data_IF_440317163253
#
_entry.id   IF_440317163253
#
_cell.length_a   1.000
_cell.length_b   1.000
_cell.length_c   1.000
_cell.angle_alpha   90.00
_cell.angle_beta   90.00
_cell.angle_gamma   90.00
#
_symmetry.space_group_name_H-M   'P 1'
#
loop_
_entity.id
_entity.type
_entity.pdbx_description
1 polymer ?
#
# COMPACT_ATOMS: atom_id res chain seq x y z
N UNK A 1 5.03 6.12 0.78
CA UNK A 1 5.09 6.93 2.09
C UNK A 1 3.79 7.05 1.99
N UNK A 2 2.86 7.07 3.23
CA UNK A 2 1.68 7.46 3.35
C UNK A 2 0.94 8.87 3.53
N UNK A 3 -0.32 8.71 3.45
CA UNK A 3 -1.15 10.06 3.23
C UNK A 3 -1.52 10.58 4.37
N UNK A 4 -0.88 11.45 4.83
CA UNK A 4 -1.13 12.57 5.76
C UNK A 4 -2.44 12.92 5.88
N UNK A 5 -3.08 13.57 5.32
CA UNK A 5 -4.61 14.05 5.13
C UNK A 5 -5.60 13.32 5.37
N UNK A 6 -5.55 11.71 4.96
CA UNK A 6 -6.52 11.04 5.42
C UNK A 6 -5.53 10.34 6.74
N UNK A 7 -4.80 10.75 7.58
CA UNK A 7 -4.26 10.14 8.82
C UNK A 7 -3.61 9.21 8.58
N UNK A 8 -3.13 8.17 7.55
CA UNK A 8 -2.80 7.11 7.25
C UNK A 8 -1.20 6.63 8.00
N UNK A 9 -0.52 7.79 8.08
CA UNK A 9 0.78 7.82 8.69
C UNK A 9 0.52 7.49 10.10
N UNK A 10 -0.63 8.13 10.68
CA UNK A 10 -0.83 8.41 12.21
C UNK A 10 -1.30 6.67 12.06
N UNK A 11 -2.25 6.20 11.36
CA UNK A 11 -2.83 4.73 11.48
C UNK A 11 -1.41 4.10 11.52
N UNK A 12 -0.86 4.10 10.92
CA UNK A 12 0.53 3.09 10.96
C UNK A 12 1.07 2.82 12.23
N UNK A 13 1.43 4.13 13.08
CA UNK A 13 2.02 4.77 13.93
C UNK A 13 1.37 4.17 15.51
N UNK A 14 0.12 4.03 15.21
CA UNK A 14 -1.04 3.67 16.12
C UNK A 14 -1.14 2.18 16.00
N UNK A 15 -0.83 1.02 14.82
CA UNK A 15 -1.26 0.22 14.56
C UNK A 15 -2.55 -0.67 14.44
N UNK A 16 -3.15 0.29 13.60
CA UNK A 16 -4.40 0.38 13.04
C UNK A 16 -4.23 0.04 11.44
N UNK A 17 -3.12 0.74 10.66
CA UNK A 17 -2.84 0.68 9.46
C UNK A 17 -2.03 -0.54 9.50
N UNK A 18 -2.26 -1.97 8.65
CA UNK A 18 -0.99 -2.83 9.01
C UNK A 18 -0.95 -3.32 7.18
N UNK A 19 -1.86 -2.56 6.38
CA UNK A 19 -1.36 -3.19 4.85
C UNK A 19 -1.57 -1.83 3.89
N UNK A 20 -1.01 -2.29 2.94
CA UNK A 20 -1.17 -1.07 1.25
C UNK A 20 -0.95 -1.36 0.45
N UNK A 21 -1.49 -0.99 -0.15
CA UNK A 21 -1.77 -1.62 -1.94
C UNK A 21 -1.29 -0.44 -2.95
N UNK A 22 -0.32 -1.09 -3.70
CA UNK A 22 -0.13 -0.30 -4.54
C UNK A 22 -0.38 -1.17 -5.91
N UNK A 23 -0.52 -0.12 -6.90
CA UNK A 23 -1.37 -0.28 -8.65
C UNK A 23 0.20 -1.05 -9.36
N UNK A 24 -0.24 -2.20 -10.20
CA UNK A 24 0.76 -2.77 -10.72
C UNK A 24 0.84 -1.67 -12.02
N UNK A 25 2.08 -1.70 -12.67
CA UNK A 25 2.69 -0.97 -13.89
C UNK A 25 2.11 -1.59 -14.99
N UNK A 26 2.35 -2.66 -15.17
CA UNK A 26 1.80 -3.19 -16.38
C UNK A 26 0.32 -3.91 -15.97
N UNK A 27 -0.97 -3.15 -17.05
CA UNK A 27 -2.37 -3.80 -17.19
C UNK A 27 -2.95 -4.98 -17.88
N UNK A 28 -3.74 -5.53 -17.83
CA UNK A 28 -3.85 -6.19 -19.08
C UNK A 28 -4.34 -6.08 -20.07
N UNK A 29 -3.93 -5.90 -21.37
CA UNK A 29 -3.85 -5.43 -22.42
C UNK A 29 -5.05 -5.34 -23.03
N UNK A 30 -5.83 -6.65 -22.87
CA UNK A 30 -7.12 -7.05 -23.79
C UNK A 30 -7.52 -8.71 -23.34
N UNK A 31 -8.45 -9.02 -23.86
CA UNK A 31 -8.99 -10.66 -23.19
C UNK A 31 -7.97 -11.38 -23.66
N UNK A 32 -7.58 -11.50 -24.97
CA UNK A 32 -6.50 -12.29 -25.56
C UNK A 32 -5.42 -12.69 -24.27
N UNK A 33 -4.77 -11.58 -23.11
CA UNK A 33 -3.68 -11.54 -22.54
C UNK A 33 -4.32 -12.71 -21.26
N UNK A 34 -3.40 -13.53 -21.00
CA UNK A 34 -3.75 -14.64 -19.51
C UNK A 34 -2.51 -13.77 -18.51
N UNK A 35 -2.91 -14.06 -17.71
CA UNK A 35 -1.74 -14.12 -16.26
C UNK A 35 -0.61 -15.41 -16.76
N UNK A 36 0.59 -14.82 -16.45
CA UNK A 36 2.01 -15.22 -16.55
C UNK A 36 2.52 -15.44 -15.25
N UNK A 37 3.17 -16.35 -14.70
CA UNK A 37 4.35 -16.40 -13.73
C UNK A 37 5.66 -16.61 -14.02
N UNK A 38 7.30 -15.68 -13.68
CA UNK A 38 7.50 -16.61 -13.67
C UNK A 38 8.33 -18.02 -13.47
N UNK A 39 9.08 -18.81 -14.08
CA UNK A 39 9.66 -20.19 -14.25
C UNK A 39 10.94 -19.39 -12.61
N UNK A 40 11.31 -20.38 -11.67
CA UNK A 40 12.52 -20.63 -10.92
C UNK A 40 13.18 -21.93 -11.07
N UNK A 41 14.43 -21.29 -11.40
CA UNK A 41 15.53 -22.36 -11.54
C UNK A 41 15.85 -22.99 -9.71
N UNK A 42 16.60 -24.07 -9.89
CA UNK A 42 17.70 -24.69 -8.22
C UNK A 42 18.36 -23.62 -7.63
N UNK A 43 18.35 -22.33 -8.61
CA UNK A 43 19.58 -21.40 -7.90
C UNK A 43 18.67 -20.22 -7.77
N UNK A 44 17.53 -19.90 -8.08
CA UNK A 44 16.99 -18.86 -7.36
C UNK A 44 16.61 -18.88 -6.12
N UNK A 45 16.72 -20.02 -5.25
CA UNK A 45 16.58 -20.59 -3.82
C UNK A 45 17.52 -20.27 -3.05
N UNK A 46 17.69 -20.20 -1.71
CA UNK A 46 18.52 -20.16 -0.77
C UNK A 46 18.74 -21.42 -0.10
N UNK A 47 19.63 -22.33 1.04
CA UNK A 47 19.62 -22.88 1.67
C UNK A 47 18.23 -23.66 2.38
N UNK A 48 17.70 -22.48 2.77
CA UNK A 48 16.66 -22.82 3.56
C UNK A 48 15.42 -22.60 2.49
N UNK A 49 15.19 -23.30 1.31
CA UNK A 49 14.11 -23.03 0.61
C UNK A 49 13.65 -21.51 0.23
N UNK A 50 13.69 -20.46 0.64
CA UNK A 50 13.36 -19.29 0.39
C UNK A 50 13.61 -19.09 -1.13
N UNK A 51 12.84 -18.22 -1.98
CA UNK A 51 13.04 -17.74 -3.34
C UNK A 51 13.60 -16.28 -3.43
N UNK A 52 14.72 -16.40 -3.82
CA UNK A 52 15.89 -15.57 -3.68
C UNK A 52 15.66 -13.95 -5.09
N UNK A 53 15.00 -14.94 -5.93
CA UNK A 53 14.74 -14.33 -7.33
C UNK A 53 14.02 -12.51 -6.77
N UNK A 54 14.82 -11.90 -8.22
CA UNK A 54 14.37 -10.69 -8.11
C UNK A 54 13.04 -10.22 -8.55
N UNK A 55 12.80 -11.76 -9.33
CA UNK A 55 11.23 -11.55 -10.01
C UNK A 55 10.56 -12.81 -9.15
N UNK A 56 10.50 -13.15 -7.74
CA UNK A 56 9.94 -13.71 -6.30
C UNK A 56 8.48 -12.41 -6.25
N UNK A 57 7.27 -13.23 -6.49
CA UNK A 57 6.14 -12.65 -6.64
C UNK A 57 5.44 -11.54 -7.71
N UNK A 58 6.63 -11.81 -8.70
CA UNK A 58 6.53 -11.05 -10.20
C UNK A 58 5.22 -11.82 -10.80
N UNK A 59 4.69 -11.19 -11.76
CA UNK A 59 4.00 -11.29 -12.82
C UNK A 59 3.97 -10.70 -13.98
N UNK A 60 3.54 -11.05 -15.00
CA UNK A 60 3.28 -10.23 -16.38
C UNK A 60 1.89 -11.23 -17.15
N UNK A 61 1.58 -10.04 -18.30
CA UNK A 61 0.64 -11.11 -19.21
C UNK A 61 1.39 -11.30 -20.53
N UNK A 62 0.71 -12.59 -20.57
CA UNK A 62 1.06 -12.83 -21.89
C UNK A 62 0.03 -13.27 -22.92
N UNK A 63 0.31 -13.74 -24.30
CA UNK A 63 -0.90 -14.47 -24.96
C UNK A 63 -0.35 -15.67 -25.93
N UNK A 64 -0.99 -16.27 -26.31
CA UNK A 64 -0.64 -17.80 -27.38
C UNK A 64 0.42 -17.54 -28.62
N UNK A 65 0.04 -15.43 -29.14
CA UNK A 65 1.13 -15.38 -29.90
C UNK A 65 2.15 -14.96 -29.84
N UNK A 66 2.68 -15.30 -28.39
CA UNK A 66 4.13 -14.74 -27.71
C UNK A 66 4.63 -13.23 -27.34
N UNK A 67 3.22 -12.85 -27.39
CA UNK A 67 3.19 -11.43 -26.98
C UNK A 67 3.51 -10.71 -25.24
N UNK A 68 4.24 -10.60 -24.69
CA UNK A 68 4.24 -10.24 -23.35
C UNK A 68 4.70 -8.51 -22.89
N UNK A 69 4.06 -8.39 -22.00
CA UNK A 69 3.86 -6.74 -21.65
C UNK A 69 5.28 -6.73 -20.47
N UNK A 70 6.03 -7.38 -19.96
CA UNK A 70 6.84 -7.20 -18.89
C UNK A 70 6.69 -7.32 -17.57
N UNK A 71 7.44 -7.96 -16.64
CA UNK A 71 7.10 -7.92 -15.56
C UNK A 71 6.64 -7.10 -14.50
N UNK A 72 6.00 -6.91 -13.83
CA UNK A 72 4.95 -6.32 -12.51
C UNK A 72 6.06 -7.14 -11.45
N UNK A 73 7.05 -5.71 -10.67
CA UNK A 73 7.87 -6.59 -9.62
C UNK A 73 6.73 -5.96 -8.18
N UNK A 74 7.27 -6.94 -7.51
CA UNK A 74 6.83 -5.61 -5.98
C UNK A 74 8.02 -4.74 -6.03
N UNK A 75 7.49 -3.61 -5.44
CA UNK A 75 8.63 -2.48 -4.92
C UNK A 75 8.96 -2.99 -3.33
N UNK A 76 8.79 -3.88 -2.17
CA UNK A 76 9.25 -4.24 -1.37
C UNK A 76 9.40 -5.86 -1.49
N UNK A 77 10.05 -6.26 -0.35
CA UNK A 77 10.89 -7.79 -0.05
C UNK A 77 10.09 -8.08 0.65
N UNK A 78 9.52 -9.54 1.07
CA UNK A 78 9.25 -10.28 2.08
C UNK A 78 10.64 -10.25 3.35
N UNK A 79 10.51 -9.83 5.10
CA UNK A 79 11.46 -9.26 5.62
C UNK A 79 11.82 -7.86 5.06
N UNK A 80 12.24 -7.30 4.46
CA UNK A 80 12.23 -6.03 4.21
C UNK A 80 12.00 -4.89 5.35
N UNK A 81 12.81 -3.57 5.70
CA UNK A 81 12.84 -2.73 6.93
C UNK A 81 12.32 -1.59 5.94
N UNK A 82 11.75 -0.94 5.94
CA UNK A 82 11.57 0.01 5.48
C UNK A 82 10.98 1.24 6.36
N UNK A 83 11.53 2.60 6.03
CA UNK A 83 11.47 3.53 7.17
C UNK A 83 10.14 4.40 6.43
N UNK A 84 9.35 5.00 8.13
CA UNK A 84 8.36 5.08 7.56
C UNK A 84 8.36 7.36 7.40
N UNK A 85 8.40 7.45 6.07
CA UNK A 85 8.61 9.00 5.96
C UNK A 85 7.93 9.89 6.70
N UNK A 86 8.61 10.91 7.79
CA UNK A 86 7.58 11.70 8.32
C UNK A 86 8.26 13.49 7.62
N UNK A 87 7.66 14.19 7.98
CA UNK A 87 8.40 15.83 7.77
C UNK A 87 9.75 15.58 9.03
N UNK A 88 10.85 16.34 9.03
CA UNK A 88 12.06 16.66 10.01
C UNK A 88 11.00 17.55 11.04
N UNK A 89 10.33 18.30 10.49
CA UNK A 89 9.58 19.46 11.78
C UNK A 89 9.03 18.58 12.58
N UNK A 90 8.15 17.40 12.04
CA UNK A 90 7.45 16.66 13.28
C UNK A 90 8.03 15.87 13.57
N UNK A 91 9.57 15.43 13.25
CA UNK A 91 9.74 14.78 14.51
C UNK A 91 10.93 15.51 14.95
N UNK A 92 11.47 16.93 15.06
CA UNK A 92 12.43 17.45 16.07
C UNK A 92 13.48 18.01 15.57
N UNK A 93 13.57 17.61 14.11
CA UNK A 93 14.93 17.96 13.59
C UNK A 93 15.10 19.27 13.31
N UNK A 94 15.51 20.02 13.82
CA UNK A 94 16.02 21.95 13.18
C UNK A 94 16.13 21.84 11.96
N UNK A 95 16.07 22.94 11.13
CA UNK A 95 15.81 23.42 9.90
C UNK A 95 17.40 23.27 9.27
N UNK A 96 17.56 22.92 8.21
CA UNK A 96 19.15 23.78 7.81
C UNK A 96 19.13 24.91 7.38
N UNK A 97 19.70 25.86 7.48
CA UNK A 97 19.43 27.21 6.87
C UNK A 97 19.60 27.07 4.83
N UNK A 98 18.44 27.49 4.78
CA UNK A 98 17.96 27.23 3.15
C UNK A 98 17.64 26.05 1.84
N UNK A 99 17.39 25.05 3.65
CA UNK A 99 16.85 24.00 2.74
C UNK A 99 15.76 23.49 3.10
N UNK A 100 14.38 23.55 2.41
CA UNK A 100 13.12 23.44 2.68
C UNK A 100 12.80 21.81 2.84
N UNK A 101 13.70 21.00 1.82
CA UNK A 101 13.19 19.83 1.41
C UNK A 101 13.33 18.98 2.90
N UNK A 102 12.21 17.86 3.00
CA UNK A 102 12.10 16.89 4.41
C UNK A 102 11.27 18.25 5.74
N UNK A 103 11.31 19.31 5.67
CA UNK A 103 10.77 20.53 6.71
C UNK A 103 9.50 20.07 6.47
N UNK A 104 9.37 21.19 5.19
CA UNK A 104 7.88 21.13 4.60
C UNK A 104 6.83 20.07 4.12
N UNK A 105 7.39 18.79 3.53
CA UNK A 105 6.97 18.02 2.65
C UNK A 105 8.19 16.33 3.37
N UNK A 106 7.53 15.40 2.85
CA UNK A 106 8.00 13.87 2.84
C UNK A 106 9.11 13.91 1.81
N UNK A 107 9.32 14.47 1.10
CA UNK A 107 10.31 14.55 0.00
C UNK A 107 11.30 14.61 0.20
N UNK A 108 12.28 13.71 -0.58
CA UNK A 108 14.00 13.81 0.49
C UNK A 108 14.19 14.07 1.54
N UNK A 109 13.47 13.20 2.35
CA UNK A 109 13.69 12.53 3.99
C UNK A 109 14.77 11.26 3.79
N UNK A 110 15.49 11.49 4.53
CA UNK A 110 16.91 10.50 4.70
C UNK A 110 16.07 9.39 5.43
N UNK A 111 15.93 8.01 4.89
CA UNK A 111 15.52 7.15 5.79
C UNK A 111 15.95 6.48 7.46
N UNK A 112 17.56 6.86 7.48
CA UNK A 112 17.90 6.70 8.28
C UNK A 112 17.86 7.89 9.70
N UNK A 113 17.03 8.91 9.24
CA UNK A 113 16.54 9.66 10.35
C UNK A 113 15.56 9.23 10.76
N UNK A 114 14.39 8.79 9.73
CA UNK A 114 13.24 8.41 10.52
C UNK A 114 13.37 7.42 11.56
N UNK A 115 12.18 8.06 12.85
CA UNK A 115 12.08 7.01 14.31
C UNK A 115 11.28 5.99 13.88
N UNK A 116 10.81 5.52 13.16
CA UNK A 116 9.98 4.91 13.00
C UNK A 116 9.81 4.01 11.28
N UNK A 117 9.87 2.54 11.47
CA UNK A 117 10.23 1.56 10.42
C UNK A 117 9.00 0.64 10.86
N UNK A 118 9.13 0.00 9.49
CA UNK A 118 7.75 -1.27 9.12
C UNK A 118 8.57 -2.45 8.46
N UNK A 119 8.59 -3.54 9.28
CA UNK A 119 9.04 -4.38 8.44
C UNK A 119 7.54 -5.18 7.67
N UNK A 120 8.15 -5.30 6.39
CA UNK A 120 7.32 -5.88 5.23
C UNK A 120 7.00 -7.68 5.47
N UNK A 121 5.75 -8.42 6.18
CA UNK A 121 5.51 -9.52 6.33
C UNK A 121 5.47 -10.42 5.45
N UNK A 122 4.56 -9.97 4.51
CA UNK A 122 3.55 -10.50 3.93
C UNK A 122 3.29 -10.05 2.39
N UNK A 123 3.62 -10.34 1.07
CA UNK A 123 3.25 -10.06 -0.37
C UNK A 123 2.52 -10.90 -1.26
N UNK A 124 1.23 -10.00 -1.56
CA UNK A 124 0.19 -11.44 -2.71
C UNK A 124 -0.41 -9.80 -3.31
N UNK A 125 -0.83 -10.61 -4.68
CA UNK A 125 -1.06 -10.49 -5.67
C UNK A 125 -2.70 -10.42 -5.56
N UNK A 126 -3.32 -9.22 -6.62
CA UNK A 126 -5.54 -9.24 -6.37
C UNK A 126 -5.82 -8.65 -7.13
N UNK A 127 -7.10 -8.67 -7.06
CA UNK A 127 -8.05 -7.09 -7.82
C UNK A 127 -8.07 -6.19 -6.98
N UNK A 128 -7.95 -5.22 -6.97
CA UNK A 128 -7.93 -3.74 -5.94
C UNK A 128 -9.93 -4.48 -5.75
N UNK A 129 -10.68 -4.92 -6.08
CA UNK A 129 -12.07 -5.04 -5.61
C UNK A 129 -12.26 -6.63 -4.92
N UNK A 130 -11.00 -6.93 -4.81
CA UNK A 130 -11.11 -8.55 -4.51
C UNK A 130 -10.89 -8.33 -2.52
N UNK A 131 -10.75 -7.09 -1.90
CA UNK A 131 -10.15 -6.38 -0.90
C UNK A 131 -11.34 -6.83 -0.27
N UNK A 132 -11.19 -7.57 1.08
CA UNK A 132 -12.28 -7.62 2.35
C UNK A 132 -12.53 -6.41 3.06
N UNK A 133 -13.81 -6.51 4.28
CA UNK A 133 -13.73 -5.71 4.63
C UNK A 133 -12.64 -5.62 6.13
N UNK A 134 -12.06 -6.70 6.28
CA UNK A 134 -10.76 -6.69 7.47
C UNK A 134 -9.71 -6.01 6.80
N UNK A 135 -9.56 -6.47 5.15
CA UNK A 135 -8.46 -5.47 4.44
C UNK A 135 -8.60 -3.82 4.78
N UNK A 136 -9.83 -3.36 4.57
CA UNK A 136 -10.60 -2.04 4.56
C UNK A 136 -9.99 -1.65 6.01
N UNK A 137 -10.15 -1.80 7.07
CA UNK A 137 -9.88 -1.94 8.57
C UNK A 137 -8.12 -1.75 8.21
N UNK A 138 -7.52 -2.73 7.90
CA UNK A 138 -6.16 -2.86 7.89
C UNK A 138 -5.64 -1.92 6.89
N UNK A 139 -6.05 -1.68 6.32
CA UNK A 139 -5.69 -0.17 5.64
C UNK A 139 -6.13 1.25 5.99
N UNK A 140 -6.36 1.25 6.97
CA UNK A 140 -6.61 2.43 8.06
C UNK A 140 -8.15 3.07 7.96
N UNK A 141 -9.01 2.40 7.43
CA UNK A 141 -10.64 2.37 7.75
C UNK A 141 -11.01 2.49 9.00
N UNK A 142 -11.74 3.50 9.37
CA UNK A 142 -12.04 3.00 10.67
C UNK A 142 -14.00 2.98 11.23
N UNK A 143 -13.95 1.67 12.05
CA UNK A 143 -15.54 1.46 12.01
C UNK A 143 -15.39 2.13 13.34
N UNK A 144 -16.64 2.63 13.66
CA UNK A 144 -17.43 2.80 14.77
C UNK A 144 -19.09 2.38 15.02
N UNK A 145 -19.57 2.38 16.20
CA UNK A 145 -20.69 1.94 16.16
C UNK A 145 -21.39 3.64 16.49
N UNK A 146 -22.46 3.14 15.57
CA UNK A 146 -22.90 4.41 15.50
C UNK A 146 -24.28 4.64 16.64
N UNK A 147 -25.32 5.74 16.26
CA UNK A 147 -26.81 5.26 16.57
C UNK A 147 -27.12 3.97 16.61
N UNK A 148 -27.97 3.75 17.24
CA UNK A 148 -28.84 2.50 17.15
C UNK A 148 -28.18 0.97 16.74
N UNK A 149 -26.90 1.28 17.40
CA UNK A 149 -25.89 -0.27 17.28
C UNK A 149 -25.48 -0.44 15.64
N UNK A 150 -25.24 0.38 14.77
CA UNK A 150 -25.21 0.11 13.97
C UNK A 150 -23.71 0.66 13.56
N UNK A 151 -23.17 -0.27 12.80
CA UNK A 151 -21.48 -0.52 12.75
C UNK A 151 -21.75 0.66 11.54
N UNK A 152 -20.85 1.82 10.81
CA UNK A 152 -20.54 2.82 9.93
C UNK A 152 -19.10 2.96 9.79
N UNK A 153 -18.37 2.80 9.06
CA UNK A 153 -17.30 3.07 8.15
C UNK A 153 -17.12 4.16 7.82
N UNK A 154 -15.48 4.79 8.11
CA UNK A 154 -15.23 6.31 7.40
C UNK A 154 -13.68 6.63 7.55
N UNK A 155 -13.26 7.29 6.58
CA UNK A 155 -12.18 7.25 6.10
C UNK A 155 -11.58 8.63 7.01
N UNK A 156 -10.46 8.71 8.53
CA UNK A 156 -10.26 9.96 8.70
C UNK A 156 -9.83 10.94 8.23
N UNK A 157 -10.67 11.75 8.05
CA UNK A 157 -9.89 13.21 7.63
C UNK A 157 -9.88 14.15 8.74
N UNK A 158 -8.50 14.88 7.95
CA UNK A 158 -7.76 15.87 9.40
C UNK A 158 -8.51 17.16 10.06
N UNK A 159 -9.68 17.25 8.78
CA UNK A 159 -11.01 18.57 9.35
C UNK A 159 -12.32 17.75 9.26
N UNK A 160 -13.01 16.69 8.69
CA UNK A 160 -13.88 16.40 9.03
C UNK A 160 -14.58 14.49 9.04
N UNK A 161 -14.46 14.08 10.61
CA UNK A 161 -14.42 13.13 11.25
C UNK A 161 -15.63 12.35 10.27
N UNK A 162 -16.62 12.90 10.11
CA UNK A 162 -18.08 12.54 9.83
C UNK A 162 -18.95 12.25 8.54
N UNK A 163 -17.69 13.09 7.57
CA UNK A 163 -18.55 13.80 6.41
C UNK A 163 -18.80 12.67 4.72
N UNK A 164 -18.46 11.48 5.57
CA UNK A 164 -18.36 10.22 4.41
C UNK A 164 -18.32 8.53 5.07
N UNK A 165 -19.48 8.96 6.40
CA UNK A 165 -19.48 7.50 7.13
C UNK A 165 -20.21 6.88 6.18
N UNK A 166 -20.23 5.43 6.01
CA UNK A 166 -21.05 4.83 5.06
C UNK A 166 -20.56 3.29 5.81
N UNK A 167 -22.13 2.71 5.35
CA UNK A 167 -22.53 0.72 6.09
C UNK A 167 -21.82 0.57 5.54
N UNK A 168 -20.52 0.19 4.16
CA UNK A 168 -19.85 -0.44 4.21
C UNK A 168 -18.22 -0.14 4.24
N UNK A 169 -17.32 -0.91 4.53
CA UNK A 169 -15.88 -0.85 4.70
C UNK A 169 -15.10 -0.69 3.39
N UNK A 170 -15.72 -1.47 2.28
CA UNK A 170 -15.36 -1.13 1.15
C UNK A 170 -15.78 0.26 -0.24
N UNK A 171 -16.82 0.37 0.55
CA UNK A 171 -17.26 1.83 0.13
C UNK A 171 -16.41 3.04 0.54
N UNK A 172 -16.17 2.79 1.93
CA UNK A 172 -14.86 3.77 2.63
C UNK A 172 -13.81 3.53 1.97
N UNK A 173 -13.40 2.84 1.89
CA UNK A 173 -12.52 2.09 1.28
C UNK A 173 -11.87 2.79 -0.46
N UNK A 174 -13.16 2.27 -1.15
CA UNK A 174 -13.43 3.06 -2.70
C UNK A 174 -13.17 4.80 -2.70
N UNK A 175 -13.99 5.39 -1.41
CA UNK A 175 -13.57 6.88 -1.10
C UNK A 175 -12.22 6.90 -1.36
N UNK A 176 -11.18 6.24 0.05
CA UNK A 176 -10.13 6.65 0.31
C UNK A 176 -9.18 6.20 -0.80
N UNK A 177 -9.24 5.23 -2.02
CA UNK A 177 -8.09 4.89 -2.49
C UNK A 177 -8.23 5.93 -3.96
N UNK A 178 -10.17 6.01 -4.86
CA UNK A 178 -10.08 7.55 -5.31
C UNK A 178 -9.58 8.51 -4.97
N UNK A 179 -9.40 8.89 -3.99
CA UNK A 179 -8.76 10.21 -3.28
C UNK A 179 -7.35 10.02 -3.04
N UNK A 180 -7.00 8.87 -2.91
CA UNK A 180 -5.15 8.67 -3.06
C UNK A 180 -4.34 8.70 -4.24
N UNK A 181 -5.19 8.15 -5.57
CA UNK A 181 -4.59 7.50 -6.40
C UNK A 181 -5.01 8.24 -7.57
N UNK A 182 -6.28 8.44 -7.42
CA UNK A 182 -6.83 9.41 -8.72
C UNK A 182 -8.45 8.94 -8.72
N UNK A 183 -9.66 9.70 -9.40
CA UNK A 183 -10.64 9.54 -9.54
C UNK A 183 -11.09 8.12 -10.57
N UNK A 184 -11.91 7.10 -10.41
CA UNK A 184 -11.77 6.19 -11.20
C UNK A 184 -11.23 4.69 -11.43
N UNK A 185 -10.00 5.02 -10.21
CA UNK A 185 -8.70 3.67 -9.49
C UNK A 185 -9.68 2.65 -9.76
N UNK A 186 -10.88 2.72 -8.49
CA UNK A 186 -11.47 1.70 -8.08
C UNK A 186 -12.65 1.35 -9.14
N UNK A 187 -13.15 1.88 -10.28
CA UNK A 187 -13.92 0.80 -11.09
C UNK A 187 -13.18 0.75 -11.65
N UNK A 188 -12.05 0.92 -12.30
CA UNK A 188 -10.74 0.58 -13.48
C UNK A 188 -10.13 -0.68 -12.22
N UNK A 189 -10.64 -1.33 -11.52
CA UNK A 189 -10.53 -2.58 -10.48
C UNK A 189 -9.34 -2.92 -11.23
N UNK A 190 -7.47 -2.10 -10.72
CA UNK A 190 -6.52 -2.41 -11.14
C UNK A 190 -5.76 -3.82 -10.58
N UNK A 191 -5.29 -4.70 -10.85
CA UNK A 191 -4.36 -5.73 -10.48
C UNK A 191 -3.46 -4.76 -9.28
N UNK A 192 -2.99 -4.94 -8.00
CA UNK A 192 -2.21 -4.02 -6.98
C UNK A 192 -1.46 -5.83 -6.16
N UNK A 193 -0.40 -5.23 -5.74
CA UNK A 193 0.28 -5.20 -4.56
C UNK A 193 0.15 -5.09 -3.22
N UNK A 194 -0.54 -6.20 -2.77
CA UNK A 194 -1.10 -5.79 -1.36
C UNK A 194 0.48 -6.57 -0.05
N UNK A 195 0.83 -5.58 0.29
CA UNK A 195 1.99 -5.40 1.49
C UNK A 195 1.30 -5.55 2.41
N UNK A 196 1.56 -6.75 2.98
CA UNK A 196 1.14 -6.82 5.20
C UNK A 196 2.44 -6.40 5.49
N UNK A 197 2.36 -5.43 6.56
CA UNK A 197 3.58 -5.13 7.76
C UNK A 197 3.18 -4.94 9.04
N UNK A 198 4.19 -4.99 10.09
CA UNK A 198 4.18 -4.72 11.13
C UNK A 198 5.27 -3.39 11.69
N UNK A 199 5.09 -2.30 12.61
CA UNK A 199 5.83 -1.67 13.12
C UNK A 199 7.01 -1.81 13.83
N UNK A 200 8.29 -2.08 13.19
CA UNK A 200 8.88 -2.72 14.15
C UNK A 200 10.06 -1.56 15.02
N UNK A 201 9.48 -0.38 15.01
CA UNK A 201 10.41 1.05 15.87
C UNK A 201 9.64 1.87 15.63
#
# INVERSE_FOLDING_TARGET
>A
MFNDKYQLTKAVLEGRKTQTRRICEYSRPDESYDIVFPIFEPKDYDDEGNNTSALNYAFGWGNDEGMFTGWNKPYYKVGEIVAIAQRYADIGIEPFPFCEAGWRNKMFVKPDLMPYQIKITNVRIQRLQDISDEDCLAEGIVKKIGYEGIPRYYVPWYKHTWAYATDSAKDAYRFLIDKVTGNGTWESNPWVFVYEFELVK
#
